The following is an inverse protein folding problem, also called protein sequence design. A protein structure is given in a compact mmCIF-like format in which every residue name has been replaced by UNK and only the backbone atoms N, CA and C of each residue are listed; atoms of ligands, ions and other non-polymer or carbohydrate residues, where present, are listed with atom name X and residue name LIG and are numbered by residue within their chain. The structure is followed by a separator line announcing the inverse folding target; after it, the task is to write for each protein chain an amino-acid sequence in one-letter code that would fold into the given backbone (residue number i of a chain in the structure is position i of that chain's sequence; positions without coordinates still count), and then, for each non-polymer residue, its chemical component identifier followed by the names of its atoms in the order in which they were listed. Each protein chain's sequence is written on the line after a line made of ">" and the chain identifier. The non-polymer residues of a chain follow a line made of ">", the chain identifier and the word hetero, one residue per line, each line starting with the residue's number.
data_IF_683518787399
#
_entry.id   IF_683518787399
#
_cell.length_a   1.000
_cell.length_b   1.000
_cell.length_c   1.000
_cell.angle_alpha   90.00
_cell.angle_beta   90.00
_cell.angle_gamma   90.00
#
_symmetry.space_group_name_H-M   'P 1'
#
loop_
_entity.id
_entity.type
_entity.pdbx_description
1 polymer ?
#
# COMPACT_ATOMS: atom_id res chain seq x y z
N UNK A 1 6.19 -1.03 15.67
CA UNK A 1 7.18 -1.50 14.88
C UNK A 1 6.07 -2.03 13.22
N UNK A 2 5.10 -2.69 13.23
CA UNK A 2 4.31 -3.38 12.03
C UNK A 2 3.81 -2.14 11.91
N UNK A 3 3.16 -0.81 12.38
CA UNK A 3 2.48 0.14 12.03
C UNK A 3 3.58 1.40 11.56
N UNK A 4 5.18 1.31 11.65
CA UNK A 4 5.89 1.91 10.80
C UNK A 4 6.20 0.93 9.58
N UNK A 5 6.42 0.29 9.74
CA UNK A 5 6.48 -1.38 8.63
C UNK A 5 5.68 -0.87 7.07
N UNK A 6 4.72 -0.26 7.71
CA UNK A 6 3.57 -0.25 6.74
C UNK A 6 3.45 1.49 5.98
N UNK A 7 3.90 2.62 6.96
CA UNK A 7 3.97 3.79 6.89
C UNK A 7 4.98 4.08 5.61
N UNK A 8 6.39 4.00 5.94
CA UNK A 8 7.57 3.82 5.70
C UNK A 8 7.69 4.07 4.46
N UNK A 9 8.18 4.75 3.43
CA UNK A 9 8.58 4.47 2.18
C UNK A 9 9.32 3.27 2.08
N UNK A 10 9.34 2.18 1.25
CA UNK A 10 10.41 1.57 1.22
C UNK A 10 11.48 2.56 -0.09
N UNK A 11 12.85 2.35 0.12
CA UNK A 11 13.80 2.56 -0.73
C UNK A 11 13.25 2.34 -2.43
N UNK A 12 13.71 2.97 -2.70
CA UNK A 12 13.59 2.41 -4.79
C UNK A 12 14.49 0.65 -4.85
N UNK A 13 14.09 0.04 -6.29
CA UNK A 13 14.40 -0.89 -6.07
C UNK A 13 15.16 -0.77 -7.34
N UNK A 14 16.63 -0.54 -7.15
CA UNK A 14 17.90 0.01 -8.55
C UNK A 14 19.15 -0.63 -8.11
N UNK A 15 20.11 0.18 -9.08
CA UNK A 15 21.66 -0.70 -8.84
C UNK A 15 22.46 0.27 -7.92
N UNK A 16 21.42 1.23 -6.86
CA UNK A 16 21.97 1.95 -6.09
C UNK A 16 21.76 1.70 -4.39
N UNK A 17 22.68 0.86 -3.81
CA UNK A 17 22.72 0.21 -3.18
C UNK A 17 23.32 1.15 -1.50
N UNK A 18 22.07 1.33 -0.56
CA UNK A 18 22.33 2.18 0.50
C UNK A 18 23.76 1.62 1.48
N UNK A 19 24.48 3.16 1.97
CA UNK A 19 25.62 2.85 2.07
C UNK A 19 26.01 2.12 3.66
N UNK A 20 24.73 1.78 4.50
CA UNK A 20 24.58 0.39 5.57
C UNK A 20 24.52 -1.08 5.08
N UNK A 21 24.06 -1.18 3.56
CA UNK A 21 24.52 -2.47 2.92
C UNK A 21 26.01 -2.61 2.39
N UNK A 22 25.90 -1.65 1.35
CA UNK A 22 27.01 -1.71 1.11
C UNK A 22 28.84 -1.52 1.68
N UNK A 23 28.44 -1.04 2.87
CA UNK A 23 29.56 -0.78 3.63
C UNK A 23 29.98 -1.33 5.17
N UNK A 24 28.33 -1.51 5.77
CA UNK A 24 27.91 -2.07 6.87
C UNK A 24 27.64 -3.12 7.16
N UNK A 25 27.25 -4.13 5.88
CA UNK A 25 26.54 -4.91 6.45
C UNK A 25 26.16 -6.06 7.71
N UNK A 26 27.34 -5.83 8.54
CA UNK A 26 27.52 -6.30 10.04
C UNK A 26 27.95 -4.97 10.26
N UNK A 27 28.06 -4.78 12.01
CA UNK A 27 29.03 -4.24 12.73
C UNK A 27 30.00 -4.13 12.90
N UNK A 28 31.14 -3.42 13.30
CA UNK A 28 32.64 -3.31 12.97
C UNK A 28 32.92 -4.40 13.85
N UNK A 29 33.97 -5.07 13.90
CA UNK A 29 35.26 -5.07 12.81
C UNK A 29 34.78 -5.11 11.58
N UNK A 30 33.78 -6.08 11.34
CA UNK A 30 34.00 -6.29 9.93
C UNK A 30 33.01 -6.41 9.41
N UNK A 31 32.74 -5.05 8.65
CA UNK A 31 32.07 -4.34 7.83
C UNK A 31 32.12 -5.20 6.59
N UNK A 32 31.08 -5.65 5.77
CA UNK A 32 30.63 -6.47 4.23
C UNK A 32 29.53 -5.81 3.69
N UNK A 33 30.28 -5.68 2.35
CA UNK A 33 29.69 -5.13 1.26
C UNK A 33 28.76 -6.44 0.33
N UNK A 34 27.00 -6.18 0.59
CA UNK A 34 26.37 -7.09 0.40
C UNK A 34 25.67 -7.15 -1.39
N UNK A 35 26.21 -5.79 -2.37
CA UNK A 35 26.38 -5.71 -3.45
C UNK A 35 27.53 -6.70 -3.95
N UNK A 36 28.85 -6.85 -3.68
CA UNK A 36 29.76 -7.76 -3.81
C UNK A 36 29.61 -8.76 -3.66
N UNK A 37 28.90 -8.94 -2.53
CA UNK A 37 28.59 -10.17 -1.86
C UNK A 37 27.63 -11.01 -3.08
N UNK A 38 26.61 -10.27 -3.58
CA UNK A 38 25.91 -10.52 -4.62
C UNK A 38 26.75 -11.04 -5.73
N UNK A 39 27.19 -10.24 -5.99
CA UNK A 39 27.72 -10.11 -7.62
C UNK A 39 29.05 -11.32 -7.25
N UNK A 40 29.64 -11.66 -6.55
CA UNK A 40 30.63 -12.64 -6.46
C UNK A 40 29.85 -14.17 -6.26
N UNK A 41 28.64 -13.88 -5.75
CA UNK A 41 27.47 -15.08 -5.24
C UNK A 41 27.52 -15.73 -6.82
N UNK A 42 27.20 -14.57 -7.51
CA UNK A 42 26.18 -14.89 -9.06
C UNK A 42 28.02 -15.87 -9.53
N UNK A 43 28.76 -15.58 -9.67
CA UNK A 43 30.15 -16.11 -10.57
C UNK A 43 30.02 -17.09 -9.68
N UNK A 44 30.41 -17.77 -8.49
CA UNK A 44 30.51 -18.64 -7.89
C UNK A 44 29.68 -20.18 -8.01
N UNK A 45 28.04 -19.44 -8.46
CA UNK A 45 26.96 -20.17 -9.08
C UNK A 45 27.18 -20.67 -10.93
N UNK A 46 28.09 -19.30 -11.22
CA UNK A 46 28.25 -19.55 -12.73
C UNK A 46 27.21 -19.11 -13.38
N UNK A 47 25.89 -18.05 -12.87
CA UNK A 47 25.24 -17.33 -13.52
C UNK A 47 25.31 -17.04 -14.81
N UNK A 48 24.93 -17.22 -15.98
CA UNK A 48 25.06 -15.95 -17.10
C UNK A 48 24.81 -14.85 -16.58
N UNK A 49 25.66 -13.74 -18.20
CA UNK A 49 25.30 -12.71 -18.06
C UNK A 49 23.88 -12.22 -18.14
N UNK A 50 23.57 -10.54 -18.04
CA UNK A 50 22.27 -10.15 -18.59
C UNK A 50 21.40 -10.52 -20.00
N UNK A 51 22.76 -10.59 -21.07
CA UNK A 51 22.52 -10.90 -22.24
C UNK A 51 22.47 -12.37 -22.43
N UNK A 52 23.08 -13.20 -21.92
CA UNK A 52 22.85 -14.78 -21.84
C UNK A 52 21.65 -15.12 -21.30
N UNK A 53 20.95 -14.63 -19.83
CA UNK A 53 19.75 -14.65 -19.57
C UNK A 53 18.42 -14.86 -20.58
N UNK A 54 18.83 -13.37 -20.86
CA UNK A 54 17.78 -12.84 -21.57
C UNK A 54 17.71 -13.35 -22.62
N UNK A 55 18.31 -14.21 -23.76
CA UNK A 55 18.48 -14.51 -24.80
C UNK A 55 17.67 -16.17 -24.05
N UNK A 56 17.94 -16.51 -23.08
CA UNK A 56 17.69 -18.30 -22.73
C UNK A 56 15.69 -17.30 -22.32
N UNK A 57 15.06 -16.66 -21.84
CA UNK A 57 14.14 -16.44 -21.57
C UNK A 57 13.43 -15.92 -22.96
N UNK A 58 13.91 -15.66 -23.88
CA UNK A 58 13.67 -15.56 -25.40
C UNK A 58 13.30 -13.35 -25.28
N UNK A 59 13.97 -12.78 -24.75
CA UNK A 59 13.79 -11.88 -24.51
C UNK A 59 14.99 -11.16 -25.50
N UNK A 60 15.13 -9.83 -26.67
CA UNK A 60 16.23 -9.50 -26.95
C UNK A 60 17.28 -8.93 -26.15
N UNK A 61 18.62 -9.52 -26.73
CA UNK A 61 19.67 -8.66 -25.73
C UNK A 61 20.31 -7.57 -26.36
N UNK A 62 20.67 -6.59 -24.93
CA UNK A 62 20.71 -5.11 -25.10
C UNK A 62 22.36 -5.06 -25.92
N UNK A 63 22.01 -4.52 -27.11
CA UNK A 63 23.37 -3.85 -27.79
C UNK A 63 24.05 -2.99 -27.06
N UNK A 64 23.43 -1.91 -26.43
CA UNK A 64 24.18 -0.58 -25.71
C UNK A 64 23.80 -0.43 -24.10
N UNK A 65 24.38 0.03 -23.41
CA UNK A 65 24.43 0.74 -22.18
C UNK A 65 23.06 1.34 -22.50
N UNK A 66 22.53 2.54 -23.09
CA UNK A 66 21.71 3.03 -23.35
C UNK A 66 20.46 2.55 -23.33
N UNK A 67 20.45 0.62 -23.60
CA UNK A 67 19.24 0.07 -23.81
C UNK A 67 18.70 -0.68 -22.77
N UNK A 68 20.19 -0.50 -21.59
CA UNK A 68 19.59 -1.05 -20.54
C UNK A 68 18.72 -0.30 -19.37
N UNK A 69 19.15 1.03 -19.34
CA UNK A 69 18.92 2.18 -18.40
C UNK A 69 18.63 3.29 -19.31
N UNK A 70 17.62 3.73 -18.88
CA UNK A 70 17.31 5.48 -19.45
C UNK A 70 17.61 6.21 -18.66
N UNK A 71 18.15 5.87 -17.52
CA UNK A 71 19.36 6.92 -16.97
C UNK A 71 20.16 7.00 -17.26
N UNK A 72 21.30 8.21 -17.80
CA UNK A 72 22.43 8.23 -18.59
C UNK A 72 23.59 7.68 -17.75
N UNK A 73 23.08 8.13 -16.38
CA UNK A 73 24.54 8.16 -15.40
C UNK A 73 24.77 6.70 -14.78
N UNK A 74 23.70 6.15 -14.58
CA UNK A 74 23.87 4.56 -14.59
C UNK A 74 24.05 4.03 -16.43
N UNK A 75 23.66 4.01 -17.22
CA UNK A 75 24.46 3.62 -18.46
C UNK A 75 25.98 4.00 -18.36
N UNK A 76 26.21 4.79 -18.19
CA UNK A 76 27.58 5.52 -17.99
C UNK A 76 28.39 4.66 -17.13
N UNK A 77 27.77 4.49 -16.03
CA UNK A 77 28.43 3.93 -14.91
C UNK A 77 28.70 2.25 -15.34
N UNK A 78 27.96 1.37 -15.55
CA UNK A 78 27.83 0.20 -16.19
C UNK A 78 29.04 0.28 -17.39
N UNK A 79 28.85 1.07 -18.41
CA UNK A 79 29.96 1.39 -19.52
C UNK A 79 31.35 1.16 -18.67
N UNK A 80 31.37 2.28 -18.00
CA UNK A 80 32.81 1.99 -17.34
C UNK A 80 33.20 1.04 -16.06
N UNK A 81 32.34 0.27 -16.09
CA UNK A 81 32.87 -0.93 -15.11
C UNK A 81 32.67 -2.07 -16.14
N UNK A 82 32.00 -2.51 -16.53
CA UNK A 82 32.20 -3.78 -17.45
C UNK A 82 32.82 -3.40 -19.04
N UNK A 83 32.61 -2.65 -19.42
CA UNK A 83 33.16 -2.16 -20.60
C UNK A 83 32.57 -2.84 -22.17
N UNK A 84 32.01 -4.06 -22.21
CA UNK A 84 30.81 -4.54 -22.87
C UNK A 84 29.39 -4.67 -22.43
N UNK A 85 28.48 -4.63 -22.99
CA UNK A 85 27.19 -4.67 -22.64
C UNK A 85 26.60 -5.96 -22.01
N UNK A 86 27.75 -6.96 -23.41
CA UNK A 86 27.68 -8.51 -22.87
C UNK A 86 28.25 -9.39 -21.91
N UNK A 87 28.88 -8.49 -20.98
CA UNK A 87 29.69 -8.77 -19.73
C UNK A 87 29.08 -8.30 -18.48
N UNK A 88 27.63 -7.69 -18.51
CA UNK A 88 27.17 -7.22 -17.56
C UNK A 88 26.19 -8.33 -16.91
N UNK A 89 27.21 -8.69 -15.19
CA UNK A 89 25.96 -9.39 -14.15
C UNK A 89 24.88 -9.77 -14.25
N UNK A 90 24.07 -10.74 -14.25
CA UNK A 90 23.04 -10.63 -14.22
C UNK A 90 21.95 -10.35 -12.53
N UNK A 91 22.45 -9.79 -12.01
CA UNK A 91 22.41 -9.55 -10.64
C UNK A 91 21.94 -7.75 -10.96
N UNK A 92 23.37 -7.30 -10.93
CA UNK A 92 23.28 -5.89 -11.42
C UNK A 92 22.59 -5.14 -12.28
N UNK A 93 23.02 -6.20 -13.62
CA UNK A 93 22.09 -5.87 -14.86
C UNK A 93 20.63 -5.62 -14.68
N UNK A 94 19.90 -6.71 -14.12
CA UNK A 94 18.25 -6.62 -13.88
C UNK A 94 17.81 -5.53 -13.05
N UNK A 95 19.06 -5.25 -12.18
CA UNK A 95 18.44 -3.80 -11.12
C UNK A 95 18.71 -2.58 -11.63
N UNK A 96 19.77 -2.83 -12.63
CA UNK A 96 19.42 -1.50 -13.72
C UNK A 96 18.25 -1.31 -14.52
N UNK A 97 17.78 -1.82 -15.10
CA UNK A 97 16.75 -2.16 -16.35
C UNK A 97 15.54 -1.88 -15.59
N UNK A 98 15.22 -0.79 -16.69
CA UNK A 98 13.78 0.57 -16.52
C UNK A 98 12.69 -0.30 -15.70
N UNK A 99 12.19 0.01 -15.09
CA UNK A 99 11.03 -0.87 -14.33
C UNK A 99 9.90 -1.03 -15.17
N UNK A 100 8.99 -2.20 -15.22
CA UNK A 100 7.91 -2.44 -15.81
C UNK A 100 6.93 -1.45 -15.73
N UNK A 101 5.53 -1.30 -16.61
CA UNK A 101 4.91 -0.49 -16.20
C UNK A 101 3.95 -1.43 -15.43
N UNK A 102 3.57 -0.53 -13.55
CA UNK A 102 2.85 -0.63 -12.72
C UNK A 102 3.73 -1.73 -12.20
N UNK A 103 5.07 -1.76 -12.27
CA UNK A 103 5.94 -2.89 -11.36
C UNK A 103 7.40 -1.99 -10.75
N UNK A 104 7.85 -2.66 -9.90
CA UNK A 104 8.98 -2.23 -9.35
C UNK A 104 10.88 -2.47 -9.68
N UNK A 105 10.34 -3.48 -10.94
CA UNK A 105 11.22 -4.44 -11.95
C UNK A 105 11.52 -4.37 -13.00
N UNK A 106 12.46 -4.50 -13.44
CA UNK A 106 12.45 -4.51 -14.94
C UNK A 106 11.72 -5.71 -15.99
N UNK A 107 11.87 -6.14 -16.85
CA UNK A 107 11.37 -6.81 -17.79
C UNK A 107 12.50 -8.25 -17.80
N UNK A 108 13.66 -8.62 -16.93
CA UNK A 108 14.16 -9.90 -17.15
C UNK A 108 13.98 -10.41 -15.56
N UNK A 109 13.94 -9.62 -14.51
CA UNK A 109 13.70 -9.98 -13.46
C UNK A 109 12.01 -10.06 -13.34
N UNK A 110 11.11 -9.37 -14.18
CA UNK A 110 9.87 -9.93 -13.78
C UNK A 110 9.32 -11.37 -14.37
N UNK A 111 9.94 -11.53 -15.56
CA UNK A 111 9.76 -13.22 -16.11
C UNK A 111 10.57 -14.07 -14.75
N UNK A 112 11.79 -14.14 -14.52
CA UNK A 112 12.27 -14.81 -13.63
C UNK A 112 11.32 -15.10 -12.62
N UNK A 113 11.02 -13.73 -11.86
CA UNK A 113 10.40 -13.77 -10.40
C UNK A 113 8.48 -14.94 -10.80
N UNK A 114 8.19 -13.89 -11.69
CA UNK A 114 6.69 -14.58 -12.41
C UNK A 114 6.90 -16.24 -13.04
N UNK A 115 8.27 -16.91 -13.51
CA UNK A 115 7.76 -18.15 -13.50
C UNK A 115 8.53 -19.00 -12.31
N UNK A 116 9.31 -18.53 -11.42
CA UNK A 116 9.43 -19.47 -9.91
C UNK A 116 8.24 -19.26 -9.13
N UNK A 117 7.35 -18.14 -9.27
CA UNK A 117 5.98 -18.22 -8.18
C UNK A 117 5.26 -19.07 -8.69
N UNK A 118 4.78 -18.97 -10.45
CA UNK A 118 4.30 -19.72 -10.74
C UNK A 118 4.09 -21.20 -10.84
N UNK A 119 5.99 -21.49 -10.87
CA UNK A 119 6.01 -22.93 -10.52
C UNK A 119 6.27 -23.30 -9.00
N UNK A 120 5.77 -22.47 -8.29
CA UNK A 120 5.64 -22.48 -6.47
C UNK A 120 4.34 -22.82 -6.68
N UNK A 121 3.72 -22.42 -6.69
CA UNK A 121 2.28 -22.11 -6.92
C UNK A 121 1.47 -23.52 -7.36
N UNK A 122 1.81 -23.87 -9.07
CA UNK A 122 1.28 -24.90 -9.55
C UNK A 122 2.03 -26.37 -9.24
N UNK A 123 3.24 -26.15 -8.74
CA UNK A 123 3.43 -27.49 -8.16
C UNK A 123 3.73 -27.85 -7.19
N UNK A 124 3.03 -26.56 -5.86
CA UNK A 124 2.43 -27.07 -4.74
C UNK A 124 1.25 -27.54 -4.60
N UNK A 125 0.96 -29.24 -4.04
CA UNK A 125 -0.22 -30.08 -3.81
C UNK A 125 -1.07 -29.41 -2.86
N UNK A 126 -0.21 -28.31 -1.68
CA UNK A 126 -0.97 -28.09 -0.81
C UNK A 126 -1.39 -26.74 -0.84
N UNK A 127 -0.98 -26.01 -2.01
CA UNK A 127 -1.69 -24.45 -2.61
C UNK A 127 -3.24 -24.62 -2.09
N UNK A 128 -3.53 -22.97 -1.09
CA UNK A 128 -4.58 -23.04 -0.66
C UNK A 128 -6.05 -23.25 -1.20
N UNK A 129 -5.96 -22.94 -2.95
CA UNK A 129 -7.05 -23.42 -4.22
C UNK A 129 -7.05 -24.62 -4.49
N UNK A 130 -6.23 -25.32 -4.06
CA UNK A 130 -6.05 -27.19 -3.82
C UNK A 130 -6.64 -27.66 -3.11
N UNK A 131 -7.20 -27.06 -1.75
CA UNK A 131 -7.39 -27.56 -0.41
C UNK A 131 -9.40 -28.36 -0.77
N UNK A 132 -10.38 -27.61 -1.44
CA UNK A 132 -11.34 -27.78 -1.81
C UNK A 132 -11.94 -27.52 -0.61
N UNK A 133 -11.85 -26.17 -0.01
CA UNK A 133 -12.58 -25.49 0.41
C UNK A 133 -13.81 -24.80 0.17
N UNK A 134 -14.75 -24.84 1.20
CA UNK A 134 -16.20 -24.35 0.39
C UNK A 134 -16.16 -23.04 0.10
N UNK A 135 -17.09 -22.24 -0.84
CA UNK A 135 -16.75 -21.00 -1.69
C UNK A 135 -16.78 -19.66 -0.47
N UNK A 136 -17.36 -19.82 0.67
CA UNK A 136 -17.08 -19.06 1.75
C UNK A 136 -16.17 -18.81 2.36
N UNK A 137 -15.33 -19.73 2.74
CA UNK A 137 -14.32 -20.49 3.29
C UNK A 137 -12.92 -19.77 2.45
N UNK A 138 -13.33 -20.13 0.90
CA UNK A 138 -12.37 -19.40 0.26
C UNK A 138 -12.46 -18.30 0.01
N UNK A 139 -13.48 -17.46 -0.37
CA UNK A 139 -13.31 -15.90 0.11
C UNK A 139 -13.13 -15.40 0.83
N UNK A 140 -13.22 -16.22 2.23
CA UNK A 140 -12.60 -15.39 3.51
C UNK A 140 -10.94 -15.25 3.88
N UNK A 141 -10.52 -16.50 2.61
CA UNK A 141 -8.93 -16.84 2.47
C UNK A 141 -8.09 -15.39 1.63
N UNK A 142 -9.19 -15.72 0.73
CA UNK A 142 -8.79 -14.51 -0.75
C UNK A 142 -9.05 -13.74 -0.31
N UNK A 143 -9.59 -12.80 0.62
CA UNK A 143 -9.90 -11.54 0.66
C UNK A 143 -9.25 -11.07 1.98
N UNK A 144 -8.32 -12.18 2.89
CA UNK A 144 -7.80 -11.82 4.27
C UNK A 144 -6.53 -10.48 3.51
N UNK A 145 -6.23 -9.62 4.54
CA UNK A 145 -5.28 -8.92 4.15
C UNK A 145 -4.41 -9.14 4.83
N UNK A 146 -3.07 -8.60 4.31
CA UNK A 146 -1.93 -7.89 5.85
C UNK A 146 -2.15 -6.97 7.00
N UNK A 147 -2.98 -6.79 6.53
CA UNK A 147 -3.43 -5.41 7.52
C UNK A 147 -4.28 -6.11 8.62
N UNK A 148 -5.72 -7.15 7.87
CA UNK A 148 -6.20 -7.29 8.69
C UNK A 148 -5.13 -8.29 9.62
N UNK A 149 -4.55 -8.95 9.71
CA UNK A 149 -3.87 -10.13 9.73
C UNK A 149 -2.68 -9.00 11.03
N UNK A 150 -2.32 -7.78 10.92
CA UNK A 150 -1.84 -6.64 11.94
C UNK A 150 -3.25 -6.44 12.92
N UNK A 151 -4.34 -5.96 12.29
CA UNK A 151 -5.37 -5.44 13.11
C UNK A 151 -5.76 -6.91 14.38
N UNK A 152 -5.76 -7.66 13.34
CA UNK A 152 -6.46 -9.00 14.70
C UNK A 152 -5.28 -9.66 15.44
N UNK A 153 -4.47 -9.11 15.21
CA UNK A 153 -2.97 -9.69 16.30
C UNK A 153 -2.16 -8.76 17.00
N UNK A 154 -2.71 -7.64 16.97
CA UNK A 154 -2.10 -6.40 17.76
C UNK A 154 -2.90 -6.12 18.15
N UNK A 155 -2.52 -4.68 18.96
CA UNK A 155 -3.35 -3.10 19.54
C UNK A 155 -3.49 -2.61 18.66
N UNK A 156 -2.83 -2.63 17.11
CA UNK A 156 -3.11 -1.40 16.34
C UNK A 156 -4.89 -1.36 16.22
N UNK A 157 -5.39 -0.26 16.16
CA UNK A 157 -6.77 0.18 16.21
C UNK A 157 -7.20 0.47 15.21
N UNK A 158 -6.44 1.07 14.04
CA UNK A 158 -6.75 1.67 12.37
C UNK A 158 -5.30 1.10 11.83
N UNK A 159 -5.28 0.63 10.01
CA UNK A 159 -4.30 0.22 9.24
C UNK A 159 -4.76 0.83 8.09
N UNK A 160 -3.60 1.26 6.74
CA UNK A 160 -4.53 1.43 5.62
C UNK A 160 -5.20 -0.22 5.40
N UNK A 161 -5.75 0.49 3.98
CA UNK A 161 -6.45 -0.88 3.13
C UNK A 161 -5.08 -1.86 3.00
N UNK A 162 -3.73 -1.43 1.99
CA UNK A 162 -2.85 -1.85 1.71
C UNK A 162 -1.45 -1.91 1.93
N UNK A 163 -1.16 -2.46 3.39
CA UNK A 163 -0.23 -2.65 4.16
C UNK A 163 1.33 -2.53 3.04
N UNK A 164 1.38 -2.60 1.79
CA UNK A 164 2.23 -2.64 0.88
C UNK A 164 2.28 -1.09 0.21
N UNK A 165 1.22 -0.42 0.25
CA UNK A 165 1.09 1.07 -0.58
C UNK A 165 1.22 1.81 0.68
N UNK A 166 2.58 3.05 0.81
CA UNK A 166 2.88 3.86 1.79
C UNK A 166 1.58 4.51 1.78
N UNK A 167 1.29 4.72 3.51
CA UNK A 167 0.23 5.81 3.10
C UNK A 167 0.54 7.01 4.75
N UNK A 168 0.21 8.31 4.57
CA UNK A 168 0.86 8.80 5.61
C UNK A 168 -0.81 8.94 6.80
N UNK A 169 -0.04 8.33 7.47
CA UNK A 169 -0.44 8.17 9.24
C UNK A 169 -0.71 9.42 9.53
N UNK A 170 -1.76 10.33 10.41
CA UNK A 170 -2.30 11.31 10.75
C UNK A 170 -3.28 10.50 12.25
N UNK A 171 -2.67 10.82 13.71
CA UNK A 171 -3.51 11.27 14.58
C UNK A 171 -4.60 12.17 14.40
N UNK A 172 -5.89 12.15 14.82
CA UNK A 172 -6.96 13.21 15.21
C UNK A 172 -6.25 14.67 16.20
N UNK A 173 -6.69 15.02 16.01
CA UNK A 173 -5.81 16.60 17.35
C UNK A 173 -7.51 16.41 18.28
N UNK A 174 -7.38 16.92 19.44
CA UNK A 174 -8.21 17.43 20.33
C UNK A 174 -8.30 18.96 19.73
N UNK A 175 -9.54 18.76 18.54
CA UNK A 175 -9.51 20.36 17.74
C UNK A 175 -9.16 20.29 16.84
N UNK A 176 -9.16 19.72 16.07
CA UNK A 176 -9.36 19.37 14.72
C UNK A 176 -8.89 20.47 13.53
N UNK A 177 -7.32 20.58 13.41
CA UNK A 177 -6.61 20.41 12.46
C UNK A 177 -5.10 19.81 12.57
N UNK A 178 -4.49 19.11 11.51
CA UNK A 178 -2.72 19.18 11.63
C UNK A 178 -2.44 20.20 12.89
N UNK A 179 -1.54 20.04 13.85
CA UNK A 179 -1.26 21.06 14.49
C UNK A 179 0.35 21.34 14.09
N UNK A 180 0.14 21.20 12.86
CA UNK A 180 1.28 21.55 12.01
C UNK A 180 0.68 22.65 10.99
N UNK A 181 -0.48 22.45 10.65
CA UNK A 181 -0.76 23.02 9.46
C UNK A 181 -0.26 22.56 7.97
N UNK A 182 0.60 21.60 7.98
CA UNK A 182 1.08 21.11 6.65
C UNK A 182 0.27 20.10 6.05
N UNK A 183 0.23 20.59 4.69
CA UNK A 183 -0.59 19.58 3.60
C UNK A 183 0.25 18.41 3.65
N UNK A 184 -1.00 17.49 3.54
CA UNK A 184 0.04 15.73 3.24
C UNK A 184 1.07 15.89 2.08
N UNK A 185 1.67 15.00 2.43
CA UNK A 185 3.39 14.64 1.22
C UNK A 185 2.53 14.87 -0.03
N UNK A 186 3.46 15.59 -0.97
CA UNK A 186 2.46 15.74 -2.44
C UNK A 186 2.54 14.23 -2.38
N UNK A 187 1.09 14.06 -3.26
CA UNK A 187 1.24 12.34 -3.89
C UNK A 187 1.22 11.42 -3.22
N UNK A 188 0.61 11.27 -1.62
CA UNK A 188 -0.20 10.16 -0.84
C UNK A 188 -1.06 10.15 -0.16
N UNK A 189 -1.43 9.35 -0.31
CA UNK A 189 -3.25 9.03 0.26
C UNK A 189 -2.62 8.90 1.70
N UNK A 190 -3.71 9.33 2.77
CA UNK A 190 -3.85 9.49 4.06
C UNK A 190 -4.64 8.43 5.04
N UNK A 191 -3.77 8.43 6.03
CA UNK A 191 -4.72 7.08 7.05
C UNK A 191 -5.23 8.43 8.56
N UNK A 192 -6.11 8.88 8.17
CA UNK A 192 -6.51 9.79 9.29
C UNK A 192 -7.45 9.14 10.44
N UNK A 193 -6.55 8.93 11.63
CA UNK A 193 -7.57 8.30 12.60
C UNK A 193 -7.69 9.09 13.72
N UNK A 194 -9.39 9.14 14.20
CA UNK A 194 -9.95 10.34 15.15
C UNK A 194 -9.24 9.83 16.67
N UNK A 195 -9.48 10.79 17.43
CA UNK A 195 -9.40 10.52 18.83
C UNK A 195 -10.57 10.90 20.08
N UNK A 196 -11.08 10.18 20.45
CA UNK A 196 -11.58 9.94 21.75
C UNK A 196 -12.40 11.66 22.09
N UNK A 197 -13.50 12.03 21.49
CA UNK A 197 -14.25 13.53 21.88
C UNK A 197 -14.65 14.38 21.29
N UNK A 198 -14.48 15.51 20.77
CA UNK A 198 -14.73 16.04 19.88
C UNK A 198 -13.49 16.75 18.86
N UNK A 199 -13.26 15.89 17.37
CA UNK A 199 -12.22 15.77 16.90
C UNK A 199 -12.65 16.73 15.39
N UNK A 200 -11.67 16.61 14.71
CA UNK A 200 -12.13 16.84 13.02
C UNK A 200 -10.63 16.49 12.22
N UNK A 201 -11.48 15.47 11.20
CA UNK A 201 -10.22 15.04 10.24
C UNK A 201 -10.71 15.04 9.26
N UNK A 202 -9.56 15.58 8.38
CA UNK A 202 -9.30 16.52 7.15
C UNK A 202 -8.60 15.27 6.34
N UNK A 203 -9.16 14.57 4.99
CA UNK A 203 -7.88 14.09 4.10
C UNK A 203 -7.02 15.25 2.83
N UNK A 204 -6.71 14.71 2.02
CA UNK A 204 -6.37 15.79 0.71
C UNK A 204 -6.74 15.27 -0.54
N UNK A 205 -6.51 15.39 -1.43
CA UNK A 205 -6.27 15.29 -2.83
C UNK A 205 -6.15 13.78 -3.48
N UNK A 206 -6.15 12.55 -2.36
CA UNK A 206 -6.27 11.68 -3.15
C UNK A 206 -6.84 10.53 -2.54
N UNK A 207 -7.19 9.00 -2.70
CA UNK A 207 -7.89 8.04 -1.82
C UNK A 207 -7.73 7.86 -0.40
N UNK A 208 -8.36 8.63 0.69
CA UNK A 208 -8.23 8.81 2.14
C UNK A 208 -9.05 7.84 2.73
N UNK A 209 -8.14 7.44 3.56
CA UNK A 209 -8.82 6.50 4.80
C UNK A 209 -9.41 7.30 6.22
N UNK A 210 -10.31 7.63 6.42
CA UNK A 210 -10.77 8.79 7.46
C UNK A 210 -11.53 7.57 8.61
N UNK A 211 -10.65 6.93 9.93
CA UNK A 211 -11.01 5.96 10.74
C UNK A 211 -11.96 7.11 12.15
N UNK A 212 -13.44 6.65 12.50
CA UNK A 212 -13.90 7.90 13.71
C UNK A 212 -13.56 6.96 14.96
N UNK A 213 -13.33 8.06 15.76
CA UNK A 213 -13.16 7.25 17.09
C UNK A 213 -14.82 7.98 17.94
N UNK A 214 -14.75 7.37 19.36
CA UNK A 214 -15.89 7.87 20.23
C UNK A 214 -15.69 9.42 20.27
N UNK A 215 -17.48 9.95 20.14
CA UNK A 215 -17.55 11.15 20.29
C UNK A 215 -18.43 12.25 19.25
N UNK A 216 -18.08 13.54 19.29
CA UNK A 216 -18.23 13.93 17.87
C UNK A 216 -17.24 14.18 16.67
N UNK A 217 -17.58 13.53 15.74
CA UNK A 217 -16.36 13.75 14.52
C UNK A 217 -16.69 14.64 13.88
N UNK A 218 -15.92 15.64 12.90
CA UNK A 218 -16.14 16.37 11.57
C UNK A 218 -15.37 15.88 10.29
N UNK A 219 -15.60 15.07 9.66
CA UNK A 219 -14.66 14.11 8.37
C UNK A 219 -14.68 14.94 7.34
N UNK A 220 -13.81 15.58 6.62
CA UNK A 220 -14.00 15.86 5.03
C UNK A 220 -12.70 14.95 4.46
N UNK A 221 -13.41 13.96 3.33
CA UNK A 221 -12.80 13.51 2.63
C UNK A 221 -11.42 14.51 1.55
N UNK A 222 -12.47 15.31 1.23
CA UNK A 222 -11.17 16.06 0.25
C UNK A 222 -11.52 15.65 -1.48
N UNK A 223 -10.61 15.39 -2.55
CA UNK A 223 -10.89 15.10 -3.43
C UNK A 223 -10.30 13.38 -3.54
N UNK A 224 -11.06 12.40 -4.42
CA UNK A 224 -10.60 11.46 -4.78
C UNK A 224 -11.42 10.46 -4.64
N UNK A 225 -11.36 9.04 -4.18
CA UNK A 225 -12.67 8.30 -3.62
C UNK A 225 -12.40 7.62 -2.09
N UNK A 226 -12.57 8.45 -1.26
CA UNK A 226 -12.57 8.70 -0.07
C UNK A 226 -13.25 7.56 1.21
N UNK A 227 -12.99 6.80 2.05
CA UNK A 227 -13.36 5.68 2.73
C UNK A 227 -13.24 6.13 4.35
N UNK A 228 -14.64 6.87 4.87
CA UNK A 228 -15.34 6.82 6.27
C UNK A 228 -15.56 5.16 6.80
N UNK A 229 -14.75 5.57 7.57
CA UNK A 229 -14.49 4.05 8.60
C UNK A 229 -14.86 4.36 9.90
N UNK A 230 -16.12 3.32 10.57
CA UNK A 230 -16.86 3.19 11.39
C UNK A 230 -16.63 2.00 12.50
N UNK A 231 -15.90 1.82 13.14
CA UNK A 231 -15.48 0.46 14.26
C UNK A 231 -16.56 0.40 15.37
N UNK A 232 -17.84 -0.03 14.97
CA UNK A 232 -18.84 0.03 15.76
C UNK A 232 -18.87 -0.95 16.87
N UNK A 233 -17.67 -1.72 17.21
CA UNK A 233 -17.50 -2.62 18.22
C UNK A 233 -16.92 -1.68 19.26
N UNK A 234 -15.25 -0.32 18.62
CA UNK A 234 -15.36 0.68 19.16
C UNK A 234 -16.15 1.76 20.11
N UNK A 235 -16.57 2.37 19.06
CA UNK A 235 -18.20 3.09 19.14
C UNK A 235 -19.27 2.97 19.97
N UNK A 236 -19.54 1.20 19.97
CA UNK A 236 -21.00 0.98 21.25
C UNK A 236 -20.87 1.65 22.29
N UNK A 237 -21.80 2.38 21.98
CA UNK A 237 -22.80 2.47 23.38
C UNK A 237 -22.62 3.78 23.80
N UNK A 238 -22.04 5.01 23.33
CA UNK A 238 -22.15 6.30 23.82
C UNK A 238 -22.51 7.20 23.00
N UNK A 239 -23.34 6.99 22.04
CA UNK A 239 -24.66 8.34 21.16
C UNK A 239 -23.09 9.08 20.66
N UNK A 240 -22.20 8.52 19.31
CA UNK A 240 -21.38 9.25 18.78
C UNK A 240 -22.08 9.68 17.46
N UNK A 241 -21.71 11.10 17.41
CA UNK A 241 -22.19 11.74 16.17
C UNK A 241 -21.24 11.95 14.80
N UNK A 242 -21.10 11.42 13.89
CA UNK A 242 -20.09 12.32 12.76
C UNK A 242 -20.60 13.16 11.83
N UNK A 243 -19.87 14.18 11.17
CA UNK A 243 -20.49 15.04 10.24
C UNK A 243 -19.31 14.74 9.12
N UNK A 244 -19.95 14.33 8.08
CA UNK A 244 -18.74 14.14 7.11
C UNK A 244 -19.78 15.30 5.98
N UNK A 245 -18.58 16.00 5.78
CA UNK A 245 -18.73 17.62 4.99
C UNK A 245 -19.47 17.17 3.42
N UNK A 246 -18.42 16.50 2.88
CA UNK A 246 -18.20 16.48 1.49
C UNK A 246 -18.62 15.22 0.94
N UNK A 247 -19.19 14.21 1.17
CA UNK A 247 -19.46 13.24 0.51
C UNK A 247 -19.63 12.80 -0.61
N UNK A 248 -18.81 12.41 -1.48
CA UNK A 248 -19.42 12.05 -3.08
C UNK A 248 -20.04 10.64 -2.74
N UNK A 249 -21.12 10.38 -3.24
CA UNK A 249 -21.88 9.40 -3.53
C UNK A 249 -21.71 7.83 -4.02
N UNK A 250 -21.22 8.56 -5.53
CA UNK A 250 -20.03 8.53 -6.86
C UNK A 250 -19.18 7.76 -6.06
N UNK A 251 -18.11 8.18 -5.87
CA UNK A 251 -17.02 7.55 -5.08
C UNK A 251 -16.80 7.10 -4.21
N UNK A 252 -17.45 7.71 -2.80
CA UNK A 252 -16.67 7.66 -1.71
C UNK A 252 -17.45 6.81 -0.69
N UNK A 253 -17.19 5.82 0.08
CA UNK A 253 -17.73 4.72 1.06
C UNK A 253 -17.60 5.01 2.21
N UNK A 254 -18.81 4.18 3.00
CA UNK A 254 -19.07 4.40 4.48
C UNK A 254 -18.75 2.58 4.88
N UNK A 255 -17.84 2.81 5.08
CA UNK A 255 -17.17 1.32 5.77
C UNK A 255 -17.85 0.97 7.39
N UNK A 256 -18.38 0.02 7.51
CA UNK A 256 -18.43 -0.64 8.97
C UNK A 256 -17.78 -1.75 9.87
N UNK A 257 -17.03 -1.82 10.48
CA UNK A 257 -16.52 -3.63 10.77
C UNK A 257 -17.55 -4.14 11.08
N UNK A 258 -19.06 -4.32 10.59
CA UNK A 258 -19.92 -4.75 10.85
C UNK A 258 -21.05 -4.87 10.35
N UNK A 259 -21.66 -6.37 9.60
CA UNK A 259 -23.15 -5.97 8.99
C UNK A 259 -23.91 -5.33 9.93
N UNK A 260 -24.41 -4.20 9.58
CA UNK A 260 -25.13 -3.27 10.30
C UNK A 260 -26.41 -3.12 9.32
N UNK A 261 -27.18 -3.04 10.00
CA UNK A 261 -28.78 -2.27 10.02
C UNK A 261 -28.82 -0.74 9.96
N UNK A 262 -28.67 0.28 8.21
CA UNK A 262 -28.90 1.21 8.79
C UNK A 262 -30.14 1.88 8.10
N UNK A 263 -30.17 3.02 9.06
CA UNK A 263 -32.03 3.45 8.71
C UNK A 263 -31.40 5.06 8.27
N UNK A 264 -31.93 5.71 6.96
CA UNK A 264 -31.45 6.76 6.72
C UNK A 264 -32.62 7.60 6.47
N UNK A 265 -32.76 8.62 6.95
CA UNK A 265 -33.66 9.78 6.75
C UNK A 265 -33.23 11.23 6.17
N UNK A 266 -34.22 11.97 6.29
CA UNK A 266 -33.82 13.84 5.85
C UNK A 266 -33.38 13.63 7.71
N UNK A 267 -31.82 14.59 6.98
CA UNK A 267 -31.73 15.55 7.98
C UNK A 267 -32.94 17.21 8.21
N UNK A 268 -32.33 18.19 9.46
CA UNK A 268 -33.39 19.10 9.38
C UNK A 268 -32.96 20.57 8.26
N UNK A 269 -31.73 20.14 7.34
CA UNK A 269 -30.96 21.22 6.27
C UNK A 269 -31.58 20.64 4.54
N UNK A 270 -32.23 19.23 4.71
CA UNK A 270 -31.99 18.49 3.34
C UNK A 270 -30.89 17.88 2.91
N UNK A 271 -29.93 17.23 3.63
CA UNK A 271 -29.26 16.27 3.68
C UNK A 271 -29.37 15.04 4.12
N UNK A 272 -28.74 14.19 4.41
CA UNK A 272 -28.80 12.82 4.80
C UNK A 272 -28.72 12.42 6.16
N UNK A 273 -29.12 11.91 6.48
CA UNK A 273 -28.94 11.50 8.04
C UNK A 273 -28.85 9.83 8.64
N UNK A 274 -28.21 9.17 8.83
CA UNK A 274 -28.22 8.03 9.00
C UNK A 274 -27.82 7.50 10.35
N UNK A 275 -28.85 6.60 10.74
CA UNK A 275 -28.69 5.96 12.17
C UNK A 275 -28.32 4.39 11.56
N UNK A 276 -26.71 4.48 12.57
CA UNK A 276 -26.15 3.09 12.88
C UNK A 276 -25.98 2.41 14.22
N UNK A 277 -27.44 1.91 15.22
CA UNK A 277 -27.25 0.77 15.82
C UNK A 277 -27.76 2.44 16.63
N UNK A 278 -26.52 2.71 17.79
CA UNK A 278 -26.76 4.08 18.58
C UNK A 278 -26.36 5.20 18.27
N UNK A 279 -25.79 4.80 17.19
CA UNK A 279 -24.80 6.22 16.45
C UNK A 279 -25.20 7.06 15.19
N UNK A 280 -25.05 7.94 15.15
CA UNK A 280 -25.80 9.23 14.27
C UNK A 280 -24.58 9.66 12.89
N UNK A 281 -25.25 9.53 11.96
CA UNK A 281 -23.59 10.09 10.64
C UNK A 281 -24.61 10.76 9.62
N UNK A 282 -24.50 12.50 9.77
CA UNK A 282 -25.04 13.34 9.05
C UNK A 282 -24.20 13.97 7.67
N UNK A 283 -24.67 13.31 6.44
CA UNK A 283 -23.99 13.74 5.45
C UNK A 283 -24.40 15.11 4.75
N UNK A 284 -23.48 15.99 4.87
CA UNK A 284 -23.81 16.90 4.41
C UNK A 284 -23.92 17.36 3.15
N UNK A 285 -25.34 17.95 2.29
CA UNK A 285 -25.23 18.22 1.04
C UNK A 285 -25.69 16.95 0.24
N UNK A 286 -25.55 15.55 0.53
CA UNK A 286 -25.99 14.32 0.11
C UNK A 286 -27.32 13.82 0.45
N UNK A 287 -28.34 14.21 -0.43
CA UNK A 287 -30.01 13.70 -0.68
C UNK A 287 -30.02 12.42 0.25
N UNK A 288 -31.03 12.29 0.23
CA UNK A 288 -31.27 10.63 0.78
C UNK A 288 -31.54 9.45 -0.69
N UNK A 289 -32.08 10.24 -1.62
CA UNK A 289 -32.10 9.28 -2.93
C UNK A 289 -31.08 8.91 -3.35
N UNK A 290 -29.98 10.18 -3.19
CA UNK A 290 -28.10 9.79 -4.06
C UNK A 290 -27.24 8.50 -3.20
N UNK A 291 -27.77 8.15 -2.32
CA UNK A 291 -27.33 7.02 -1.63
C UNK A 291 -28.02 6.01 -1.92
N UNK A 292 -27.23 4.85 -2.21
CA UNK A 292 -27.68 3.29 -2.93
C UNK A 292 -26.96 2.29 -2.05
N UNK A 293 -28.19 1.83 -1.22
CA UNK A 293 -27.96 0.53 -0.39
C UNK A 293 -26.74 -0.17 -0.66
N UNK A 294 -26.11 -0.41 -1.72
CA UNK A 294 -25.01 -1.40 -2.25
C UNK A 294 -24.04 -0.92 -1.84
N UNK A 295 -24.08 0.54 -1.23
CA UNK A 295 -22.62 0.84 -0.46
C UNK A 295 -22.48 0.54 0.96
N UNK A 296 -22.72 -0.14 1.21
CA UNK A 296 -22.36 -0.74 2.79
C UNK A 296 -21.40 -2.19 2.35
N UNK A 297 -20.33 -2.28 2.03
CA UNK A 297 -19.35 -3.72 2.56
C UNK A 297 -18.48 -3.37 1.92
#
# INVERSE_FOLDING_TARGET
>A
MLRHLSGDLANPLDAHIVDGLRNLLFDPPDGMDLAAINIQRGHDLGLGTLNQTREALGLAPYTSFDQLSSDPATAAAFEKAYGSIDAVDLWAGGLAEDHAPGAVIGPTFGIIIADQFTALRDGDRYYFENQGFDKQTLNEIKNTTLSDLILRDTDTTAMQSDAFVATERHSGTLGGVDPTGEKAAAGMAQLVVGSPGRDTLTGGDLDDTLVAAAGRMTMTGGAGADTFEFDLGVLAGKHNTAVITDFDPKQDKLQFSNDVHVTKSSDHHGGTLLQVGSETIDLLGVKPHEMHLHEWG
#
